data_IF_007342420586
#
_entry.id   IF_007342420586
#
_cell.length_a   1.000
_cell.length_b   1.000
_cell.length_c   1.000
_cell.angle_alpha   90.00
_cell.angle_beta   90.00
_cell.angle_gamma   90.00
#
_symmetry.space_group_name_H-M   'P 1'
#
loop_
_entity.id
_entity.type
_entity.pdbx_description
1 polymer ?
#
# COMPACT_ATOMS: atom_id res chain seq x y z
N UNK A 1 11.92 8.85 38.46
CA UNK A 1 11.65 8.24 37.73
C UNK A 1 10.54 7.64 37.77
N UNK A 2 9.06 8.48 37.12
CA UNK A 2 7.76 8.27 37.00
C UNK A 2 7.20 9.48 36.28
N UNK A 3 7.54 9.37 35.41
CA UNK A 3 6.84 10.51 34.15
C UNK A 3 6.79 9.96 32.62
N UNK A 4 7.48 8.92 31.88
CA UNK A 4 7.47 8.50 31.13
C UNK A 4 7.30 7.41 30.48
N UNK A 5 6.26 6.29 31.58
CA UNK A 5 6.02 4.94 31.52
C UNK A 5 4.29 5.57 31.03
N UNK A 6 3.36 6.69 31.64
CA UNK A 6 2.03 7.04 31.70
C UNK A 6 1.64 7.45 30.20
N UNK A 7 2.78 7.87 29.61
CA UNK A 7 2.04 8.17 28.17
C UNK A 7 2.21 7.48 26.86
N UNK A 8 3.15 6.10 27.45
CA UNK A 8 3.33 5.08 26.40
C UNK A 8 2.17 4.13 26.67
N UNK A 9 1.35 4.06 27.83
CA UNK A 9 0.68 2.92 28.17
C UNK A 9 -0.61 3.85 27.71
N UNK A 10 -1.03 4.79 27.40
CA UNK A 10 -2.40 5.48 27.09
C UNK A 10 -2.07 5.59 25.43
N UNK A 11 -1.15 5.75 25.35
CA UNK A 11 -0.95 5.44 23.49
C UNK A 11 -1.54 3.75 23.27
N UNK A 12 -1.13 3.31 23.72
CA UNK A 12 -1.27 1.48 23.61
C UNK A 12 -2.97 1.41 24.15
N UNK A 13 -3.27 1.97 25.10
CA UNK A 13 -4.79 2.15 25.57
C UNK A 13 -5.40 2.51 24.07
N UNK A 14 -5.21 3.49 23.75
CA UNK A 14 -6.08 4.18 22.45
C UNK A 14 -5.98 3.60 21.36
N UNK A 15 -4.73 2.46 21.17
CA UNK A 15 -4.81 1.62 19.64
C UNK A 15 -5.63 0.40 20.57
N UNK A 16 -5.52 -0.21 21.19
CA UNK A 16 -6.05 -1.36 22.08
C UNK A 16 -7.50 -0.94 21.80
N UNK A 17 -7.65 -0.01 22.28
CA UNK A 17 -9.46 0.32 22.43
C UNK A 17 -10.21 0.72 20.64
N UNK A 18 -9.58 1.10 19.69
CA UNK A 18 -9.84 1.52 18.48
C UNK A 18 -9.93 0.12 17.75
N UNK A 19 -9.15 -1.36 18.45
CA UNK A 19 -8.93 -2.69 18.12
C UNK A 19 -10.37 -3.24 18.49
N UNK A 20 -10.73 -2.74 19.58
CA UNK A 20 -11.77 -3.23 20.34
C UNK A 20 -13.18 -2.86 19.78
N UNK A 21 -13.16 -2.05 19.34
CA UNK A 21 -14.37 -1.13 18.60
C UNK A 21 -14.52 -1.76 17.36
N UNK A 22 -13.68 -2.26 16.89
CA UNK A 22 -13.61 -3.02 15.51
C UNK A 22 -14.35 -4.25 15.91
N UNK A 23 -14.42 -4.91 16.53
CA UNK A 23 -14.86 -6.31 17.05
C UNK A 23 -16.82 -6.57 17.76
N UNK A 24 -17.08 -5.52 17.95
CA UNK A 24 -18.67 -5.14 17.87
C UNK A 24 -19.38 -4.36 17.39
N UNK A 25 -19.76 -4.97 16.32
CA UNK A 25 -20.96 -4.24 15.47
C UNK A 25 -21.64 -5.98 14.70
N UNK A 26 -22.24 -6.82 15.92
CA UNK A 26 -22.95 -7.40 15.35
C UNK A 26 -24.46 -7.28 15.96
N UNK A 27 -25.11 -7.46 16.05
CA UNK A 27 -26.70 -6.56 16.20
C UNK A 27 -27.70 -6.22 15.66
N UNK A 28 -28.09 -6.47 14.30
CA UNK A 28 -28.73 -6.20 13.87
C UNK A 28 -29.91 -7.63 13.84
N UNK A 29 -30.88 -7.58 14.28
CA UNK A 29 -31.81 -8.86 14.31
C UNK A 29 -32.58 -9.46 13.03
N UNK A 30 -32.29 -10.96 12.91
CA UNK A 30 -32.90 -11.37 11.90
C UNK A 30 -34.84 -10.78 12.27
N UNK A 31 -35.05 -10.72 10.63
CA UNK A 31 -37.22 -10.61 10.67
C UNK A 31 -37.39 -11.80 11.06
N UNK A 32 -38.42 -12.13 12.01
CA UNK A 32 -39.23 -12.97 12.31
C UNK A 32 -39.87 -13.66 11.13
N UNK A 33 -39.75 -14.78 10.49
CA UNK A 33 -40.49 -14.63 9.47
C UNK A 33 -41.18 -16.51 9.59
N UNK A 34 -42.36 -16.07 10.31
CA UNK A 34 -42.99 -17.16 10.52
C UNK A 34 -43.81 -17.41 9.45
N UNK A 35 -43.52 -18.57 8.94
CA UNK A 35 -44.61 -19.59 7.96
C UNK A 35 -44.61 -19.37 5.98
N UNK A 36 -44.18 -20.26 5.58
CA UNK A 36 -44.74 -20.29 4.23
C UNK A 36 -44.73 -19.51 3.26
N UNK A 37 -43.93 -19.09 2.16
CA UNK A 37 -43.79 -19.63 1.03
C UNK A 37 -42.30 -19.29 0.09
N UNK A 38 -42.05 -19.98 -0.74
CA UNK A 38 -41.08 -19.82 -1.01
C UNK A 38 -40.92 -18.99 -2.30
N UNK A 39 -40.47 -17.73 -2.10
CA UNK A 39 -40.15 -16.74 -3.04
C UNK A 39 -39.22 -17.18 -3.70
N UNK A 40 -39.63 -17.31 -4.91
CA UNK A 40 -38.59 -17.32 -6.37
C UNK A 40 -38.36 -15.94 -6.85
N UNK A 41 -37.13 -15.62 -6.98
CA UNK A 41 -36.79 -14.64 -7.37
C UNK A 41 -36.75 -14.49 -8.67
N UNK A 42 -38.24 -14.23 -9.64
CA UNK A 42 -38.48 -14.18 -10.75
C UNK A 42 -37.37 -13.43 -11.61
N UNK A 43 -36.37 -13.37 -12.40
CA UNK A 43 -35.21 -12.71 -12.91
C UNK A 43 -35.93 -11.68 -14.17
N UNK A 44 -35.71 -10.91 -14.14
CA UNK A 44 -36.33 -9.49 -15.12
C UNK A 44 -35.19 -9.62 -16.11
N UNK A 45 -35.03 -9.42 -17.07
CA UNK A 45 -34.06 -9.15 -18.38
C UNK A 45 -34.20 -7.86 -18.89
N UNK A 46 -32.95 -7.23 -19.28
CA UNK A 46 -32.82 -5.83 -20.45
C UNK A 46 -32.14 -6.34 -21.54
N UNK A 47 -32.63 -6.03 -22.97
CA UNK A 47 -31.68 -5.91 -23.97
C UNK A 47 -30.87 -5.07 -24.00
N UNK A 48 -29.77 -5.07 -24.76
CA UNK A 48 -28.47 -4.41 -25.14
C UNK A 48 -28.58 -3.35 -25.53
N UNK A 49 -29.87 -3.14 -26.58
CA UNK A 49 -30.38 -1.51 -26.77
C UNK A 49 -31.16 -0.97 -26.31
N UNK A 50 -32.06 -1.70 -25.59
CA UNK A 50 -32.93 -0.63 -24.41
C UNK A 50 -32.01 -0.23 -22.97
N UNK A 51 -30.94 -1.12 -22.47
CA UNK A 51 -29.83 -0.40 -21.71
C UNK A 51 -29.17 0.91 -22.75
N UNK A 52 -28.29 0.77 -23.72
CA UNK A 52 -28.10 1.68 -24.50
C UNK A 52 -28.91 3.05 -24.28
N UNK A 53 -29.85 2.91 -24.72
CA UNK A 53 -31.14 3.98 -25.26
C UNK A 53 -31.14 4.58 -23.81
N UNK A 54 -30.86 4.06 -22.53
CA UNK A 54 -31.44 4.49 -20.82
C UNK A 54 -29.98 4.96 -20.58
N UNK A 55 -28.53 4.72 -20.79
CA UNK A 55 -27.46 5.23 -20.84
C UNK A 55 -27.33 6.36 -21.21
N UNK A 56 -27.53 6.75 -23.11
CA UNK A 56 -27.60 7.89 -24.22
C UNK A 56 -28.64 9.08 -23.61
N UNK A 57 -29.90 8.33 -23.19
CA UNK A 57 -30.40 9.58 -22.54
C UNK A 57 -30.49 9.90 -21.15
N UNK A 58 -29.29 9.83 -20.59
CA UNK A 58 -28.50 9.98 -19.50
C UNK A 58 -29.82 9.87 -18.31
N UNK A 59 -30.32 8.72 -18.06
CA UNK A 59 -31.16 8.17 -16.73
C UNK A 59 -30.36 8.53 -15.63
N UNK A 60 -30.44 8.97 -14.83
CA UNK A 60 -29.75 9.42 -13.17
C UNK A 60 -30.21 8.47 -12.42
N UNK A 61 -31.55 7.55 -12.23
CA UNK A 61 -32.27 6.59 -11.42
C UNK A 61 -31.22 5.12 -11.87
N UNK A 62 -30.70 5.30 -13.36
CA UNK A 62 -29.98 3.48 -13.39
C UNK A 62 -28.84 3.66 -12.51
N UNK A 63 -27.96 2.23 -12.00
CA UNK A 63 -27.08 1.86 -11.84
C UNK A 63 -26.76 0.60 -12.57
N UNK A 64 -25.33 0.60 -13.32
CA UNK A 64 -24.73 -0.42 -13.72
C UNK A 64 -23.87 -1.53 -12.85
N UNK A 65 -24.03 -2.87 -12.98
CA UNK A 65 -23.07 -3.22 -11.92
C UNK A 65 -22.61 -4.78 -12.52
N UNK A 66 -21.14 -4.35 -12.74
CA UNK A 66 -20.14 -5.10 -13.27
C UNK A 66 -20.00 -6.59 -12.23
N UNK A 67 -20.44 -7.68 -12.10
CA UNK A 67 -20.23 -8.46 -11.00
C UNK A 67 -19.15 -9.98 -11.49
N UNK A 68 -18.46 -9.32 -12.48
CA UNK A 68 -17.25 -9.97 -12.94
C UNK A 68 -15.82 -10.10 -11.67
N UNK A 69 -15.09 -10.41 -11.51
CA UNK A 69 -14.07 -10.24 -11.20
C UNK A 69 -13.08 -8.63 -11.60
N UNK A 70 -12.69 -8.35 -10.35
CA UNK A 70 -12.07 -6.51 -10.59
C UNK A 70 -11.21 -6.61 -11.90
N UNK A 71 -10.03 -7.69 -12.53
CA UNK A 71 -9.26 -7.64 -13.70
C UNK A 71 -10.45 -7.61 -14.49
N UNK A 72 -11.15 -8.11 -14.66
CA UNK A 72 -12.16 -7.64 -15.75
C UNK A 72 -12.85 -6.63 -16.31
N UNK A 73 -13.73 -6.28 -14.64
CA UNK A 73 -13.81 -5.00 -14.86
C UNK A 73 -12.62 -3.70 -15.44
N UNK A 74 -11.53 -4.26 -15.31
CA UNK A 74 -9.98 -2.72 -15.34
C UNK A 74 -9.66 -3.02 -16.63
N UNK A 75 -10.12 -4.47 -16.77
CA UNK A 75 -9.69 -4.68 -18.87
C UNK A 75 -10.40 -4.02 -19.68
N UNK A 76 -11.94 -4.52 -19.65
CA UNK A 76 -12.65 -3.64 -20.28
C UNK A 76 -14.48 -3.42 -19.82
N UNK A 77 -15.12 -2.45 -19.51
CA UNK A 77 -16.38 -2.50 -19.17
C UNK A 77 -17.14 -1.90 -19.54
N UNK A 78 -18.90 -1.56 -19.30
CA UNK A 78 -19.80 -0.68 -19.53
C UNK A 78 -19.50 0.39 -19.23
N UNK A 79 -19.14 1.98 -20.19
CA UNK A 79 -19.20 2.86 -19.69
C UNK A 79 -20.68 3.21 -18.62
N UNK A 80 -19.73 3.78 -17.46
CA UNK A 80 -20.43 4.00 -16.10
C UNK A 80 -20.87 2.99 -15.14
N UNK A 81 -20.51 1.81 -15.20
CA UNK A 81 -20.39 1.08 -14.60
C UNK A 81 -19.60 0.79 -13.35
N UNK A 82 -20.61 0.45 -11.97
CA UNK A 82 -20.23 0.22 -11.03
C UNK A 82 -19.52 -1.11 -10.41
N UNK A 83 -17.92 -1.49 -10.26
CA UNK A 83 -17.20 -2.89 -9.89
C UNK A 83 -18.15 -3.51 -8.58
N UNK A 84 -19.06 -4.39 -8.73
CA UNK A 84 -19.49 -4.97 -7.52
C UNK A 84 -19.37 -6.45 -8.03
N UNK A 85 -17.96 -7.16 -7.67
CA UNK A 85 -17.85 -8.57 -7.72
C UNK A 85 -18.97 -9.46 -6.78
N UNK A 86 -19.17 -10.70 -7.83
CA UNK A 86 -20.15 -11.14 -6.97
C UNK A 86 -19.77 -11.68 -5.22
N UNK A 87 -18.76 -12.36 -5.17
CA UNK A 87 -18.18 -12.35 -3.50
C UNK A 87 -19.03 -10.92 -2.39
N UNK A 88 -19.01 -10.15 -3.55
CA UNK A 88 -18.70 -8.50 -2.81
C UNK A 88 -20.67 -8.31 -2.30
N UNK A 89 -20.81 -8.37 -2.97
CA UNK A 89 -22.70 -8.09 -3.36
C UNK A 89 -23.06 -7.84 -1.98
N UNK A 90 -22.44 -8.80 -0.99
CA UNK A 90 -23.36 -8.61 0.12
C UNK A 90 -22.82 -8.06 1.24
N UNK A 91 -21.27 -8.20 1.02
CA UNK A 91 -20.96 -6.99 1.98
C UNK A 91 -20.75 -5.08 1.30
N UNK A 92 -20.80 -5.27 0.29
CA UNK A 92 -20.33 -3.75 -0.06
C UNK A 92 -21.74 -3.28 -1.38
N UNK A 93 -22.77 -3.81 -1.79
CA UNK A 93 -24.25 -3.02 -2.18
C UNK A 93 -24.38 -2.06 -1.46
N UNK A 94 -24.67 -1.58 -0.54
CA UNK A 94 -25.66 -0.79 0.48
C UNK A 94 -24.61 0.52 0.68
N UNK A 95 -23.31 0.09 0.25
CA UNK A 95 -22.39 1.75 0.20
C UNK A 95 -21.99 2.11 -0.89
N UNK A 96 -22.29 0.96 -1.96
CA UNK A 96 -22.37 1.48 -3.77
C UNK A 96 -23.28 1.43 -4.13
N UNK A 97 -24.90 1.37 -3.86
CA UNK A 97 -25.79 1.60 -4.70
C UNK A 97 -26.69 1.47 -3.81
N UNK A 98 -27.47 2.57 -3.73
CA UNK A 98 -29.04 3.10 -3.33
C UNK A 98 -30.33 1.78 -3.79
N UNK A 99 -30.83 1.83 -2.47
CA UNK A 99 -31.62 0.76 -3.27
C UNK A 99 -33.23 1.55 -3.90
N UNK A 100 -33.19 2.59 -4.01
CA UNK A 100 -34.29 2.98 -5.20
C UNK A 100 -33.97 3.26 -6.71
N UNK A 101 -32.51 2.94 -6.89
CA UNK A 101 -32.23 2.85 -8.39
C UNK A 101 -33.05 1.61 -8.39
N UNK A 102 -32.79 1.82 -10.32
CA UNK A 102 -32.95 0.70 -11.24
C UNK A 102 -31.54 0.11 -11.11
N UNK A 103 -31.30 -1.01 -11.20
CA UNK A 103 -30.18 -1.96 -11.13
C UNK A 103 -30.20 -3.28 -12.19
N UNK A 104 -29.27 -2.41 -12.95
CA UNK A 104 -28.41 -3.82 -14.20
C UNK A 104 -27.55 -4.13 -13.82
N UNK A 105 -27.45 -5.68 -13.43
CA UNK A 105 -26.48 -6.57 -13.36
C UNK A 105 -26.25 -7.16 -15.01
N UNK A 106 -24.40 -7.57 -14.98
CA UNK A 106 -23.95 -8.19 -16.23
C UNK A 106 -22.56 -8.92 -15.39
N UNK A 107 -22.01 -9.68 -16.37
CA UNK A 107 -21.18 -10.16 -16.12
C UNK A 107 -20.82 -10.97 -17.71
N UNK A 108 -19.90 -12.05 -17.56
CA UNK A 108 -18.48 -12.27 -18.98
C UNK A 108 -19.26 -13.29 -20.09
N UNK A 109 -20.40 -13.36 -19.84
CA UNK A 109 -20.80 -14.88 -20.46
C UNK A 109 -22.67 -15.14 -21.23
N UNK A 110 -22.92 -15.31 -22.38
CA UNK A 110 -24.26 -14.61 -23.00
C UNK A 110 -25.44 -15.56 -22.15
N UNK A 111 -24.88 -16.51 -21.49
CA UNK A 111 -25.77 -17.39 -20.30
C UNK A 111 -24.89 -17.51 -19.29
N UNK A 112 -24.92 -16.40 -18.08
CA UNK A 112 -24.27 -16.46 -16.82
C UNK A 112 -24.75 -16.55 -15.36
N UNK A 113 -24.65 -17.50 -14.60
CA UNK A 113 -24.90 -17.43 -13.62
C UNK A 113 -24.77 -16.73 -12.64
N UNK A 114 -23.78 -15.65 -12.81
CA UNK A 114 -22.98 -15.22 -11.57
C UNK A 114 -23.67 -13.72 -11.71
N UNK A 115 -24.62 -13.21 -12.63
CA UNK A 115 -25.46 -11.96 -12.69
C UNK A 115 -26.61 -12.52 -12.32
N UNK A 116 -27.26 -13.76 -12.36
CA UNK A 116 -28.84 -13.72 -11.44
C UNK A 116 -28.06 -14.07 -10.34
N UNK A 117 -27.06 -14.48 -9.40
CA UNK A 117 -27.06 -14.85 -8.63
C UNK A 117 -26.54 -13.54 -7.90
N UNK A 118 -26.06 -12.92 -8.10
CA UNK A 118 -25.82 -11.30 -8.02
C UNK A 118 -27.14 -10.46 -7.58
N UNK A 119 -27.65 -10.99 -8.68
CA UNK A 119 -29.33 -10.01 -8.91
C UNK A 119 -30.16 -10.55 -7.50
N UNK A 120 -30.37 -11.67 -7.25
CA UNK A 120 -30.64 -12.67 -6.11
C UNK A 120 -30.25 -11.97 -4.45
N UNK A 121 -29.36 -12.19 -4.57
CA UNK A 121 -28.44 -11.27 -3.69
C UNK A 121 -28.72 -9.96 -3.25
N UNK A 122 -28.78 -9.47 -4.37
CA UNK A 122 -29.21 -7.76 -3.98
C UNK A 122 -31.03 -7.95 -3.89
N UNK A 123 -31.45 -8.82 -4.07
CA UNK A 123 -33.32 -9.16 -3.67
C UNK A 123 -33.11 -9.24 -2.45
N UNK A 124 -32.57 -10.54 -1.89
CA UNK A 124 -32.30 -10.64 -0.13
C UNK A 124 -31.92 -9.51 0.86
N UNK A 125 -31.41 -8.14 -0.18
CA UNK A 125 -30.68 -7.42 0.38
C UNK A 125 -31.71 -6.18 0.78
N UNK A 126 -33.18 -6.32 0.04
CA UNK A 126 -33.90 -5.02 -0.28
C UNK A 126 -33.86 -4.72 -1.19
N UNK A 127 -33.44 -5.28 -2.21
CA UNK A 127 -33.35 -4.18 -3.75
C UNK A 127 -34.87 -4.91 -4.29
N UNK A 128 -35.16 -3.78 -5.09
CA UNK A 128 -36.49 -4.48 -5.87
C UNK A 128 -36.64 -4.59 -7.28
N UNK A 129 -36.14 -3.16 -7.79
CA UNK A 129 -36.14 -2.82 -8.99
C UNK A 129 -34.50 -3.28 -10.18
N UNK A 130 -34.12 -4.91 -10.14
CA UNK A 130 -33.13 -5.19 -10.51
C UNK A 130 -33.09 -6.03 -11.80
N UNK A 131 -32.46 -5.61 -12.86
CA UNK A 131 -32.31 -6.42 -13.70
C UNK A 131 -31.05 -7.11 -14.21
N UNK A 132 -31.19 -8.17 -15.50
CA UNK A 132 -29.78 -8.58 -15.92
C UNK A 132 -29.94 -8.57 -17.20
N UNK A 133 -28.54 -7.93 -17.78
CA UNK A 133 -28.13 -8.14 -19.12
C UNK A 133 -28.59 -8.75 -19.55
N UNK A 134 -28.93 -9.32 -20.87
CA UNK A 134 -29.29 -10.44 -21.72
C UNK A 134 -27.76 -9.96 -22.40
N UNK A 135 -27.40 -11.60 -22.39
CA UNK A 135 -26.38 -11.88 -23.21
C UNK A 135 -24.89 -11.20 -22.55
N UNK A 136 -25.14 -10.46 -21.73
CA UNK A 136 -24.14 -10.16 -20.70
C UNK A 136 -23.24 -9.01 -21.26
N UNK A 137 -22.22 -8.96 -20.68
CA UNK A 137 -20.88 -8.28 -21.76
C UNK A 137 -20.38 -8.49 -22.87
N UNK A 138 -20.13 -10.17 -23.57
CA UNK A 138 -19.83 -9.61 -24.74
C UNK A 138 -21.45 -9.25 -25.43
N UNK A 139 -22.33 -9.66 -24.97
CA UNK A 139 -23.47 -9.46 -26.60
C UNK A 139 -23.17 -7.39 -26.13
N UNK A 140 -22.95 -6.82 -25.59
CA UNK A 140 -22.59 -5.60 -25.65
C UNK A 140 -21.36 -4.72 -26.10
N UNK A 141 -19.99 -5.69 -26.34
CA UNK A 141 -19.15 -5.80 -27.12
C UNK A 141 -19.53 -6.29 -28.92
N UNK A 142 -20.15 -6.56 -28.69
CA UNK A 142 -20.59 -7.56 -30.58
C UNK A 142 -21.43 -6.65 -31.23
N UNK A 143 -22.17 -5.42 -30.30
CA UNK A 143 -22.83 -4.55 -30.90
C UNK A 143 -22.07 -2.87 -31.12
N UNK A 144 -20.85 -3.25 -30.54
CA UNK A 144 -19.60 -2.22 -30.57
C UNK A 144 -20.21 -1.19 -30.04
N UNK A 145 -20.83 -1.21 -28.80
CA UNK A 145 -20.74 -0.23 -28.01
C UNK A 145 -19.67 0.75 -27.38
N UNK A 146 -19.79 2.00 -26.78
CA UNK A 146 -18.52 2.29 -25.95
C UNK A 146 -18.27 1.36 -24.61
N UNK A 147 -17.11 0.83 -24.58
CA UNK A 147 -16.70 0.77 -23.08
C UNK A 147 -15.76 1.46 -22.73
N UNK A 148 -15.28 1.30 -21.13
CA UNK A 148 -14.09 1.95 -21.00
C UNK A 148 -12.91 1.16 -20.12
N UNK A 149 -12.12 1.28 -19.96
CA UNK A 149 -11.09 0.27 -19.23
C UNK A 149 -10.21 1.46 -18.04
N UNK A 150 -10.06 0.11 -16.84
CA UNK A 150 -9.20 1.12 -15.96
C UNK A 150 -10.34 0.95 -14.95
N UNK A 151 -10.64 1.65 -13.61
CA UNK A 151 -11.05 2.07 -12.45
C UNK A 151 -12.49 3.10 -13.05
N UNK A 152 -13.55 2.88 -13.40
CA UNK A 152 -14.85 4.19 -12.59
C UNK A 152 -14.99 4.66 -11.49
N UNK A 153 -14.31 5.72 -11.07
CA UNK A 153 -14.92 6.33 -9.80
C UNK A 153 -16.29 6.47 -9.52
N UNK A 154 -16.47 5.26 -7.93
CA UNK A 154 -17.84 5.07 -7.61
C UNK A 154 -18.27 6.65 -6.81
N UNK A 155 -17.37 7.62 -6.66
CA UNK A 155 -17.60 8.48 -6.09
C UNK A 155 -18.61 9.33 -6.64
N UNK A 156 -19.12 9.39 -8.36
CA UNK A 156 -20.24 10.78 -8.93
C UNK A 156 -21.60 9.97 -8.03
N UNK A 157 -21.53 9.22 -7.22
CA UNK A 157 -22.69 8.84 -6.48
C UNK A 157 -22.67 9.36 -4.63
N UNK A 158 -21.54 9.19 -4.18
CA UNK A 158 -21.36 9.61 -2.58
C UNK A 158 -21.12 11.11 -2.26
N UNK A 159 -21.92 11.91 -1.74
CA UNK A 159 -22.19 13.11 -1.84
C UNK A 159 -20.81 13.71 -1.15
N UNK A 160 -19.80 14.89 -1.65
CA UNK A 160 -19.14 15.55 -0.96
C UNK A 160 -17.98 14.76 -0.25
N UNK A 161 -17.00 14.86 -1.37
CA UNK A 161 -15.40 14.67 -0.85
C UNK A 161 -14.85 14.98 -1.44
N UNK A 162 -13.37 15.07 -0.97
CA UNK A 162 -11.84 15.66 -1.78
C UNK A 162 -11.86 15.12 -2.88
N UNK A 163 -10.77 15.80 -4.00
CA UNK A 163 -10.77 15.36 -4.97
C UNK A 163 -9.89 14.26 -5.05
N UNK A 164 -10.00 12.85 -5.54
CA UNK A 164 -8.77 11.92 -6.01
C UNK A 164 -7.50 11.89 -5.74
N UNK A 165 -6.89 13.13 -6.49
CA UNK A 165 -5.78 13.39 -6.64
C UNK A 165 -5.32 14.60 -5.53
N UNK A 166 -6.38 14.58 -4.18
CA UNK A 166 -5.55 15.55 -3.24
C UNK A 166 -5.10 14.38 -2.05
N UNK A 167 -6.39 13.04 -2.32
CA UNK A 167 -6.03 12.13 -1.44
C UNK A 167 -4.43 11.37 -2.02
N UNK A 168 -4.29 11.46 -3.26
CA UNK A 168 -2.84 10.47 -3.38
C UNK A 168 -1.96 11.47 -3.14
N UNK A 169 -2.09 12.84 -3.36
CA UNK A 169 -0.75 13.87 -2.70
C UNK A 169 -0.56 13.51 -1.32
N UNK A 170 -1.74 13.68 -0.41
CA UNK A 170 -1.64 13.36 0.87
C UNK A 170 -1.33 12.12 1.01
N UNK A 171 -1.58 11.50 0.43
CA UNK A 171 -0.75 9.64 1.05
C UNK A 171 0.46 9.69 0.41
N UNK A 172 0.85 10.13 -0.27
CA UNK A 172 1.89 10.21 -0.77
C UNK A 172 3.18 11.38 -0.06
N UNK A 173 2.88 12.53 0.37
CA UNK A 173 3.69 13.05 1.47
C UNK A 173 3.80 12.16 2.65
N UNK A 174 2.30 11.88 3.19
CA UNK A 174 2.33 11.24 4.92
C UNK A 174 3.31 10.06 4.99
N UNK A 175 3.40 9.12 3.70
CA UNK A 175 3.87 7.66 3.34
C UNK A 175 5.58 8.14 3.34
N UNK A 176 5.47 8.68 2.54
CA UNK A 176 6.94 9.11 2.17
C UNK A 176 7.68 9.76 3.43
N UNK A 177 7.37 10.78 4.12
CA UNK A 177 7.71 11.17 5.27
C UNK A 177 8.10 10.12 6.54
N UNK A 178 6.71 9.39 6.77
CA UNK A 178 6.76 8.49 7.57
C UNK A 178 8.23 7.22 7.07
N UNK A 179 8.38 6.89 5.88
CA UNK A 179 9.39 6.24 5.75
C UNK A 179 10.91 6.46 5.71
N UNK A 180 11.09 7.97 5.53
CA UNK A 180 12.33 8.52 5.93
C UNK A 180 12.51 8.76 7.54
N UNK A 181 11.45 8.70 8.24
CA UNK A 181 11.90 8.09 9.88
C UNK A 181 11.60 6.84 10.10
N UNK A 182 11.79 5.94 9.41
CA UNK A 182 10.97 4.42 9.60
C UNK A 182 12.18 3.92 9.97
N UNK A 183 12.52 2.89 11.04
CA UNK A 183 13.45 2.38 12.00
C UNK A 183 15.26 2.06 11.40
N UNK A 184 14.92 1.47 9.50
CA UNK A 184 15.86 1.35 8.91
C UNK A 184 16.29 2.53 8.14
N UNK A 185 16.01 3.72 7.54
CA UNK A 185 15.96 4.78 7.18
C UNK A 185 17.14 5.63 8.88
N UNK A 186 16.68 5.53 9.79
CA UNK A 186 17.18 5.67 11.33
C UNK A 186 18.40 5.16 11.02
N UNK A 187 19.07 4.08 11.04
CA UNK A 187 19.74 3.03 10.87
C UNK A 187 20.98 3.92 9.71
N UNK A 188 20.47 4.00 8.31
CA UNK A 188 20.90 4.62 7.07
C UNK A 188 21.63 5.84 7.78
N UNK A 189 20.69 6.79 8.65
CA UNK A 189 20.99 8.39 8.90
C UNK A 189 22.29 8.38 10.00
N UNK A 190 22.06 7.31 11.30
CA UNK A 190 23.05 6.94 11.49
C UNK A 190 24.55 6.22 10.94
N UNK A 191 24.36 5.58 9.86
CA UNK A 191 25.64 4.65 9.23
C UNK A 191 26.19 5.82 8.53
N UNK A 192 25.24 6.61 8.16
CA UNK A 192 25.73 7.87 7.03
C UNK A 192 26.91 9.12 8.33
N UNK A 193 26.20 9.19 8.94
CA UNK A 193 27.27 10.14 10.45
C UNK A 193 27.80 9.61 10.53
N UNK A 194 27.97 8.14 10.98
CA UNK A 194 29.41 7.37 11.22
C UNK A 194 30.49 7.54 10.68
N UNK A 195 29.97 7.34 8.57
CA UNK A 195 30.79 7.24 7.96
C UNK A 195 31.48 8.69 7.88
N UNK A 196 30.74 9.60 7.51
CA UNK A 196 31.13 11.25 7.39
C UNK A 196 31.95 11.87 9.01
N UNK A 197 31.58 11.55 9.62
CA UNK A 197 32.49 11.56 10.96
C UNK A 197 33.99 10.79 10.75
N UNK A 198 33.65 9.74 10.68
CA UNK A 198 34.93 8.77 10.07
C UNK A 198 36.06 8.93 8.76
N UNK A 199 34.92 9.39 7.86
CA UNK A 199 36.02 9.43 6.53
C UNK A 199 35.74 10.82 6.01
N UNK A 200 34.74 11.80 6.53
CA UNK A 200 34.74 12.98 5.21
C UNK A 200 36.18 13.86 6.26
N UNK A 201 36.37 13.17 7.41
CA UNK A 201 37.85 13.86 8.03
C UNK A 201 38.21 15.50 8.13
N UNK A 202 38.31 16.06 6.79
CA UNK A 202 38.01 17.44 6.93
C UNK A 202 36.76 18.24 7.10
N UNK A 203 36.24 19.20 7.27
CA UNK A 203 34.71 19.76 7.43
C UNK A 203 34.70 20.39 5.86
N UNK A 204 34.93 20.66 4.86
CA UNK A 204 35.52 20.80 3.23
C UNK A 204 34.43 19.69 2.73
N UNK A 205 35.07 18.27 2.98
CA UNK A 205 34.98 17.36 2.28
C UNK A 205 33.17 16.56 2.19
N UNK A 206 33.34 16.69 3.93
CA UNK A 206 31.42 16.64 4.06
C UNK A 206 30.65 16.88 3.13
N UNK A 207 30.16 18.03 2.77
CA UNK A 207 29.31 18.39 1.65
C UNK A 207 29.39 17.71 0.57
N UNK A 208 30.65 17.67 -0.29
CA UNK A 208 30.29 16.65 -1.53
C UNK A 208 30.44 15.45 -1.25
N UNK A 209 30.67 14.56 0.05
CA UNK A 209 30.67 13.67 0.30
C UNK A 209 28.92 12.92 0.38
N UNK A 210 28.34 13.96 1.25
CA UNK A 210 27.12 13.89 1.70
C UNK A 210 26.19 13.94 0.76
N UNK A 211 26.25 15.09 -0.14
CA UNK A 211 25.46 15.03 -1.20
C UNK A 211 25.53 14.12 -2.28
N UNK A 212 26.43 13.16 -2.68
CA UNK A 212 27.16 12.01 -3.37
C UNK A 212 25.99 10.65 -3.19
N UNK A 213 26.50 10.86 -1.54
CA UNK A 213 25.45 9.62 -1.35
C UNK A 213 24.51 9.57 -0.80
N UNK A 214 23.42 10.80 -0.47
CA UNK A 214 22.43 10.89 -0.73
C UNK A 214 21.43 10.97 -2.31
N UNK A 215 22.24 11.34 -3.36
CA UNK A 215 22.00 11.78 -4.49
C UNK A 215 21.87 9.81 -5.04
N UNK A 216 22.54 9.36 -4.69
CA UNK A 216 22.68 7.93 -4.94
C UNK A 216 21.84 7.09 -4.37
N UNK A 217 21.49 7.07 -3.02
CA UNK A 217 19.90 6.85 -2.17
C UNK A 217 18.96 7.28 -3.10
N UNK A 218 18.73 8.07 -3.47
CA UNK A 218 17.67 8.87 -4.34
C UNK A 218 17.20 8.00 -5.57
N UNK A 219 19.34 8.12 -6.25
CA UNK A 219 18.89 7.09 -7.59
C UNK A 219 18.32 5.95 -7.67
N UNK A 220 19.05 5.17 -6.41
CA UNK A 220 18.83 3.48 -6.92
C UNK A 220 17.54 3.64 -6.10
N UNK A 221 17.25 4.06 -4.72
CA UNK A 221 15.89 4.04 -4.25
C UNK A 221 14.25 4.39 -5.59
N UNK A 222 15.09 5.34 -6.56
CA UNK A 222 13.44 5.75 -7.74
C UNK A 222 13.56 4.94 -9.02
N UNK A 223 15.14 3.93 -9.07
CA UNK A 223 15.04 2.95 -10.37
C UNK A 223 14.94 1.60 -9.53
N UNK A 224 14.45 1.22 -8.22
CA UNK A 224 13.99 0.02 -7.55
C UNK A 224 12.69 0.67 -7.65
N UNK A 225 12.05 1.25 -7.49
CA UNK A 225 10.37 2.08 -7.59
C UNK A 225 9.78 1.93 -9.08
N UNK A 226 10.59 2.07 -9.83
CA UNK A 226 10.18 2.10 -11.15
C UNK A 226 9.95 0.74 -11.63
N UNK A 227 11.09 -0.33 -11.34
CA UNK A 227 11.37 -1.69 -11.57
C UNK A 227 9.69 -2.25 -11.02
N UNK A 228 9.56 -1.92 -9.69
CA UNK A 228 8.42 -2.25 -8.75
C UNK A 228 7.03 -1.95 -9.04
N UNK A 229 6.92 -0.64 -10.05
CA UNK A 229 5.93 0.12 -10.67
C UNK A 229 5.45 -0.91 -12.13
N UNK A 230 6.84 -1.37 -12.78
CA UNK A 230 6.42 -1.96 -14.21
C UNK A 230 6.34 -3.67 -13.87
N UNK A 231 6.91 -4.49 -12.64
CA UNK A 231 6.35 -5.35 -12.40
C UNK A 231 4.68 -5.46 -11.74
N UNK A 232 4.53 -4.39 -11.09
CA UNK A 232 3.39 -4.47 -10.02
C UNK A 232 1.76 -4.10 -11.76
N UNK A 233 2.47 -3.53 -12.45
CA UNK A 233 1.36 -2.92 -13.73
C UNK A 233 1.67 -4.03 -14.82
N UNK A 234 2.69 -4.19 -15.45
CA UNK A 234 2.35 -5.53 -16.55
C UNK A 234 2.41 -7.09 -16.27
N UNK A 235 3.03 -7.20 -14.80
CA UNK A 235 2.78 -8.84 -14.28
C UNK A 235 1.39 -9.19 -13.78
N UNK A 236 0.48 -8.21 -13.66
CA UNK A 236 -0.63 -8.46 -12.98
C UNK A 236 -1.40 -9.00 -13.77
N UNK A 237 -1.57 -8.75 -15.02
CA UNK A 237 -2.22 -9.73 -16.13
C UNK A 237 -1.82 -11.04 -16.42
N UNK A 238 -0.79 -11.48 -15.49
CA UNK A 238 -0.67 -13.29 -15.95
C UNK A 238 -1.27 -13.77 -15.09
N UNK A 239 -2.08 -15.32 -15.24
CA UNK A 239 -2.59 -16.07 -14.41
C UNK A 239 -1.52 -16.18 -13.23
N UNK A 240 -0.23 -16.82 -13.55
CA UNK A 240 0.76 -17.04 -12.95
C UNK A 240 1.41 -16.08 -11.41
N UNK A 241 0.20 -14.62 -11.69
CA UNK A 241 1.05 -13.54 -10.83
C UNK A 241 0.15 -13.93 -9.05
N UNK A 242 -0.66 -14.37 -9.30
CA UNK A 242 -1.67 -14.54 -8.05
C UNK A 242 -0.55 -15.65 -7.08
N UNK A 243 -0.06 -16.66 -7.53
CA UNK A 243 0.92 -17.79 -7.24
C UNK A 243 1.93 -17.17 -6.18
N UNK A 244 2.40 -16.13 -7.47
CA UNK A 244 3.90 -15.43 -7.21
C UNK A 244 3.89 -14.46 -6.44
N UNK A 245 2.77 -13.69 -6.68
CA UNK A 245 2.59 -12.90 -5.24
C UNK A 245 2.09 -13.21 -3.65
N UNK A 246 1.81 -14.21 -3.85
CA UNK A 246 1.65 -14.74 -2.70
C UNK A 246 2.89 -15.55 -2.09
N UNK A 247 3.55 -15.97 -2.97
CA UNK A 247 5.28 -16.88 -2.35
C UNK A 247 6.07 -15.60 -1.90
N UNK A 248 5.97 -14.36 -2.37
CA UNK A 248 6.51 -13.31 -2.55
C UNK A 248 6.20 -13.13 -1.05
N UNK A 249 4.67 -12.94 -0.90
CA UNK A 249 4.69 -12.16 0.54
C UNK A 249 5.17 -13.34 1.76
N UNK A 250 5.13 -14.27 1.74
CA UNK A 250 5.23 -15.68 2.44
C UNK A 250 7.05 -15.46 2.87
N UNK A 251 7.60 -15.36 1.82
CA UNK A 251 8.76 -15.35 1.91
C UNK A 251 9.76 -14.06 2.00
N UNK A 252 8.91 -12.34 2.17
CA UNK A 252 9.46 -11.10 2.18
C UNK A 252 8.55 -10.96 3.81
N UNK A 253 6.97 -11.58 4.05
CA UNK A 253 6.46 -11.49 5.75
C UNK A 253 7.86 -12.82 6.44
N UNK A 254 7.96 -13.89 5.83
CA UNK A 254 8.84 -14.76 6.95
C UNK A 254 10.26 -13.94 7.36
N UNK A 255 11.20 -13.70 6.59
CA UNK A 255 12.48 -12.81 6.22
C UNK A 255 12.31 -11.63 7.50
N UNK A 256 10.94 -11.15 7.61
CA UNK A 256 11.05 -9.74 7.97
C UNK A 256 10.64 -10.12 9.64
N UNK A 257 9.90 -11.24 10.13
CA UNK A 257 9.87 -11.65 11.71
C UNK A 257 11.18 -12.23 11.87
N UNK A 258 11.88 -13.01 10.99
CA UNK A 258 13.03 -13.88 11.22
C UNK A 258 14.22 -12.39 11.56
N UNK A 259 14.09 -11.75 10.59
CA UNK A 259 14.54 -10.45 11.28
C UNK A 259 14.47 -9.48 12.53
N UNK A 260 13.22 -9.00 12.59
CA UNK A 260 12.22 -8.59 13.62
C UNK A 260 12.30 -9.38 15.18
N UNK A 261 12.22 -10.75 15.38
CA UNK A 261 13.08 -11.54 16.83
C UNK A 261 14.26 -11.79 16.66
N UNK A 262 15.15 -11.94 15.68
CA UNK A 262 16.64 -11.42 16.05
C UNK A 262 16.36 -10.02 16.56
N UNK A 263 16.31 -9.13 16.15
CA UNK A 263 16.29 -7.50 16.69
C UNK A 263 15.85 -7.63 18.14
N UNK A 264 14.79 -8.09 18.30
CA UNK A 264 14.17 -8.19 19.72
C UNK A 264 14.92 -9.29 20.98
N UNK A 265 15.18 -10.30 20.19
CA UNK A 265 16.53 -11.10 20.95
C UNK A 265 17.80 -10.26 21.28
N UNK A 266 18.31 -9.32 20.30
CA UNK A 266 19.39 -8.59 20.89
C UNK A 266 19.09 -7.46 21.40
N UNK A 267 17.81 -7.09 21.89
CA UNK A 267 17.25 -6.19 23.23
C UNK A 267 17.43 -6.84 24.57
N UNK A 268 17.41 -7.95 24.60
CA UNK A 268 17.12 -8.84 25.88
C UNK A 268 18.42 -9.67 26.22
N UNK A 269 19.20 -9.60 25.07
CA UNK A 269 20.28 -10.72 25.13
C UNK A 269 21.38 -10.23 24.09
N UNK A 270 21.88 -9.07 24.56
CA UNK A 270 22.92 -8.29 23.51
C UNK A 270 24.22 -9.61 23.53
N UNK A 271 24.51 -9.78 22.34
CA UNK A 271 26.00 -10.92 22.25
C UNK A 271 25.85 -12.26 22.12
N UNK A 272 24.75 -12.61 22.35
CA UNK A 272 24.34 -14.39 22.54
C UNK A 272 23.44 -14.46 21.16
N UNK A 273 24.60 -15.36 20.76
CA UNK A 273 24.04 -16.09 19.18
C UNK A 273 24.03 -15.09 17.74
N UNK A 274 23.37 -15.30 16.96
CA UNK A 274 23.13 -14.42 15.63
C UNK A 274 22.71 -13.06 16.02
N UNK A 275 23.50 -11.81 15.42
CA UNK A 275 23.02 -10.73 15.55
C UNK A 275 22.87 -9.96 14.38
N UNK A 276 22.24 -9.33 13.96
CA UNK A 276 22.04 -7.82 12.75
C UNK A 276 23.12 -7.12 12.58
N UNK A 277 23.71 -7.07 13.77
CA UNK A 277 24.84 -6.20 13.69
C UNK A 277 26.36 -6.75 12.68
N UNK A 278 26.61 -5.84 12.60
CA UNK A 278 28.04 -6.04 11.96
C UNK A 278 28.98 -7.18 12.97
N UNK A 279 29.12 -7.86 12.16
CA UNK A 279 30.10 -9.15 12.67
C UNK A 279 31.57 -8.27 13.03
N UNK A 280 32.33 -8.46 14.33
CA UNK A 280 33.23 -8.04 15.11
C UNK A 280 34.56 -8.35 14.00
N UNK A 281 34.33 -9.52 13.28
CA UNK A 281 35.41 -10.14 12.22
C UNK A 281 35.26 -9.65 10.98
N UNK A 282 34.40 -9.00 10.34
CA UNK A 282 33.97 -8.28 9.14
C UNK A 282 34.25 -6.91 9.25
N UNK A 283 33.96 -6.09 10.46
CA UNK A 283 34.79 -4.45 10.53
C UNK A 283 35.96 -4.24 10.11
N UNK A 284 37.16 -4.82 10.52
CA UNK A 284 38.08 -4.39 10.00
C UNK A 284 38.51 -4.47 8.86
N UNK A 285 37.65 -5.24 7.91
CA UNK A 285 37.89 -5.43 6.40
C UNK A 285 36.90 -4.41 5.71
N UNK A 286 35.68 -4.14 6.64
CA UNK A 286 34.84 -3.27 5.83
C UNK A 286 35.58 -1.88 6.13
N UNK A 287 36.25 -1.64 7.32
CA UNK A 287 37.08 -0.75 7.61
C UNK A 287 38.40 -0.10 6.07
N UNK A 288 39.09 -0.99 6.22
CA UNK A 288 40.61 -1.47 5.06
C UNK A 288 39.58 -0.89 3.79
N UNK A 289 38.65 -1.49 3.17
CA UNK A 289 37.75 -1.31 2.00
C UNK A 289 37.24 0.29 2.15
N UNK A 290 36.58 0.63 3.17
CA UNK A 290 35.97 1.84 3.05
C UNK A 290 37.07 3.37 3.52
N UNK A 291 38.13 2.76 4.30
CA UNK A 291 39.41 4.18 4.17
C UNK A 291 39.76 4.55 3.36
N UNK A 292 39.63 3.75 1.89
CA UNK A 292 40.16 4.57 0.66
C UNK A 292 39.30 5.11 0.31
N UNK A 293 39.29 6.54 0.77
CA UNK A 293 38.44 7.95 0.66
C UNK A 293 38.29 7.89 -0.86
N UNK A 294 37.55 7.63 -1.70
CA UNK A 294 37.42 7.75 -2.95
C UNK A 294 35.67 7.68 -3.06
N UNK A 295 35.25 8.29 -4.16
CA UNK A 295 34.09 8.36 -4.74
C UNK A 295 33.25 7.24 -4.88
N UNK A 296 33.75 5.90 -5.40
CA UNK A 296 33.56 4.94 -5.16
C UNK A 296 32.82 4.09 -3.98
N UNK A 297 33.36 4.26 -3.25
CA UNK A 297 33.41 3.53 -1.87
C UNK A 297 32.04 4.34 -1.24
N UNK A 298 32.29 5.34 -1.86
CA UNK A 298 30.39 6.43 -0.89
C UNK A 298 29.21 5.71 -1.59
N UNK A 299 29.47 5.89 -3.13
CA UNK A 299 28.48 5.09 -4.34
C UNK A 299 28.21 3.74 -3.62
N UNK A 300 29.10 2.59 -3.85
CA UNK A 300 29.44 1.55 -3.19
C UNK A 300 28.21 1.15 -1.58
N UNK A 301 28.85 2.04 -1.18
CA UNK A 301 27.83 1.94 0.11
C UNK A 301 26.71 2.38 0.32
N UNK A 302 25.92 3.28 -0.57
CA UNK A 302 25.03 4.05 -0.68
C UNK A 302 23.98 2.58 -1.43
N UNK A 303 24.20 2.35 -2.35
CA UNK A 303 23.57 1.14 -2.98
C UNK A 303 23.30 -0.18 -1.77
N UNK A 304 25.09 -0.54 -1.71
CA UNK A 304 24.48 -1.55 -0.28
C UNK A 304 23.35 -1.13 0.49
N UNK A 305 23.52 0.12 1.27
CA UNK A 305 22.40 0.56 2.30
C UNK A 305 21.23 0.39 1.94
N UNK A 306 20.51 0.81 0.75
CA UNK A 306 19.43 0.99 -0.04
C UNK A 306 19.00 -0.82 0.04
N UNK A 307 20.02 -1.65 -0.39
CA UNK A 307 19.52 -2.86 -0.60
C UNK A 307 19.37 -3.77 0.73
N UNK A 308 19.50 -3.09 1.68
CA UNK A 308 18.78 -3.73 2.87
C UNK A 308 17.31 -3.02 3.64
N UNK A 309 17.79 -1.47 3.26
CA UNK A 309 16.34 -1.24 3.25
C UNK A 309 15.17 -1.20 2.66
N UNK A 310 15.24 -1.92 1.36
CA UNK A 310 13.73 -2.23 0.53
C UNK A 310 13.19 -2.85 1.07
N UNK A 311 13.64 -3.81 1.96
CA UNK A 311 12.22 -5.18 2.38
C UNK A 311 11.71 -4.45 3.45
N UNK A 312 11.63 -3.49 4.58
CA UNK A 312 11.14 -3.28 5.16
C UNK A 312 10.31 -1.52 4.42
N UNK A 313 10.51 -1.17 3.37
CA UNK A 313 10.42 0.07 2.92
C UNK A 313 9.38 0.23 1.16
N UNK A 314 9.61 -1.32 0.86
CA UNK A 314 8.76 -2.12 -0.20
C UNK A 314 6.86 -2.00 0.07
N UNK A 315 6.68 -2.54 1.26
CA UNK A 315 5.21 -2.18 1.45
C UNK A 315 4.76 -0.96 1.58
N UNK A 316 5.58 0.09 2.77
CA UNK A 316 4.87 1.49 2.01
C UNK A 316 4.61 2.19 0.80
N UNK A 317 5.82 1.12 -0.54
CA UNK A 317 6.12 1.75 -1.96
C UNK A 317 4.97 0.96 -2.85
N UNK A 318 4.23 -0.04 -1.80
CA UNK A 318 3.46 -0.58 -2.61
C UNK A 318 1.84 0.08 -1.87
N UNK A 319 1.74 0.36 -1.00
CA UNK A 319 0.38 1.08 -0.84
C UNK A 319 0.53 2.62 -1.36
N UNK A 320 1.52 3.16 -1.63
CA UNK A 320 1.37 4.66 -2.13
C UNK A 320 1.09 4.45 -3.87
N UNK A 321 1.53 3.31 -4.47
CA UNK A 321 1.43 2.78 -5.83
C UNK A 321 0.03 2.23 -5.88
N UNK A 322 -0.63 1.45 -4.91
CA UNK A 322 -1.87 1.14 -4.91
C UNK A 322 -3.05 2.37 -4.99
N UNK A 323 -2.90 3.35 -4.35
CA UNK A 323 -3.40 4.62 -4.17
C UNK A 323 -3.45 5.04 -5.51
N UNK A 324 -2.24 5.67 -6.15
CA UNK A 324 -2.36 5.83 -7.16
C UNK A 324 -2.99 5.47 -8.48
N UNK A 325 -2.26 4.16 -8.61
CA UNK A 325 -3.29 3.01 -9.82
C UNK A 325 -5.04 3.42 -9.29
N UNK A 326 -5.22 3.55 -8.30
CA UNK A 326 -6.61 4.22 -8.29
C UNK A 326 -7.26 5.39 -8.39
N UNK A 327 -6.32 6.35 -8.25
CA UNK A 327 -6.31 7.51 -8.86
C UNK A 327 -6.31 7.98 -10.28
N UNK A 328 -6.87 9.08 -10.75
CA UNK A 328 -7.02 9.14 -12.61
C UNK A 328 -5.61 10.50 -12.45
N UNK A 329 -4.45 9.38 -12.56
CA UNK A 329 -3.33 10.06 -12.39
C UNK A 329 -2.50 8.79 -13.76
N UNK A 330 -2.20 10.37 -14.61
CA UNK A 330 -1.41 9.88 -15.94
C UNK A 330 -0.36 9.02 -15.45
N UNK A 331 0.53 7.88 -16.35
CA UNK A 331 1.46 7.20 -16.37
C UNK A 331 3.04 8.02 -15.71
N UNK A 332 2.83 9.59 -16.38
CA UNK A 332 3.87 10.05 -15.99
C UNK A 332 3.50 10.77 -14.98
N UNK A 333 2.71 10.97 -14.49
CA UNK A 333 2.35 11.57 -13.51
C UNK A 333 2.79 10.78 -11.92
N UNK A 334 2.17 9.72 -12.36
CA UNK A 334 2.74 7.96 -11.20
C UNK A 334 4.11 8.30 -10.94
N UNK A 335 5.43 8.52 -12.11
CA UNK A 335 6.31 8.59 -12.00
C UNK A 335 6.95 10.02 -10.98
N UNK A 336 6.24 10.98 -11.32
CA UNK A 336 6.54 12.41 -10.83
C UNK A 336 5.95 12.29 -9.35
N UNK A 337 4.92 11.46 -8.93
CA UNK A 337 4.46 11.45 -7.63
C UNK A 337 5.63 10.56 -6.85
N UNK A 338 6.28 9.16 -7.14
CA UNK A 338 7.30 8.48 -7.32
C UNK A 338 8.58 9.74 -7.07
N UNK A 339 8.81 10.26 -7.48
CA UNK A 339 9.92 11.15 -7.19
C UNK A 339 9.74 12.11 -6.14
N UNK A 340 8.41 12.44 -5.95
CA UNK A 340 8.39 12.99 -4.87
C UNK A 340 7.86 12.39 -3.61
N UNK A 341 7.74 11.37 -3.73
CA UNK A 341 7.64 9.99 -2.29
C UNK A 341 9.38 10.10 -1.83
N UNK A 342 10.62 9.82 -3.11
CA UNK A 342 11.94 9.56 -2.67
C UNK A 342 12.49 10.40 -2.20
N UNK A 343 11.98 11.84 -2.42
CA UNK A 343 12.37 13.11 -2.20
C UNK A 343 12.00 13.23 -0.80
N UNK A 344 10.83 12.97 -0.24
CA UNK A 344 10.42 13.42 1.21
C UNK A 344 11.02 11.96 2.21
N UNK A 345 11.19 10.46 0.92
CA UNK A 345 12.10 9.77 2.27
C UNK A 345 13.41 10.49 2.50
N UNK A 346 14.52 11.03 1.66
CA UNK A 346 15.91 11.15 1.82
C UNK A 346 16.15 12.35 1.94
N UNK A 347 14.88 13.28 2.99
CA UNK A 347 14.76 14.81 2.93
C UNK A 347 15.49 14.34 4.43
N UNK A 348 14.80 13.35 5.56
CA UNK A 348 15.88 13.27 6.75
C UNK A 348 17.48 13.56 6.60
N UNK A 349 17.95 12.32 5.42
CA UNK A 349 19.10 12.65 5.43
C UNK A 349 20.03 13.87 4.80
N UNK A 350 18.86 15.20 4.36
CA UNK A 350 19.19 16.26 3.83
C UNK A 350 19.65 17.50 4.91
N UNK A 351 18.43 17.23 5.69
CA UNK A 351 18.38 18.03 7.20
C UNK A 351 19.48 17.44 7.93
N UNK A 352 19.70 16.42 8.34
CA UNK A 352 21.41 16.02 8.95
C UNK A 352 22.48 16.40 8.17
N UNK A 353 22.29 16.24 7.23
CA UNK A 353 24.07 17.23 6.25
C UNK A 353 23.65 18.34 6.61
N UNK A 354 23.14 19.23 6.34
CA UNK A 354 22.90 20.59 6.44
C UNK A 354 23.48 20.81 8.16
N UNK A 355 22.81 20.35 9.12
CA UNK A 355 22.89 19.98 10.54
C UNK A 355 24.79 19.54 10.97
N UNK A 356 24.88 18.95 9.97
CA UNK A 356 26.44 18.43 10.58
C UNK A 356 27.22 19.36 9.69
N UNK A 357 27.17 19.69 8.85
CA UNK A 357 27.60 21.12 7.72
C UNK A 357 28.10 22.42 8.94
N UNK A 358 27.08 22.69 9.38
CA UNK A 358 26.70 23.81 10.07
C UNK A 358 27.42 23.56 11.52
N UNK A 359 27.93 22.45 11.75
CA UNK A 359 29.03 22.16 13.36
C UNK A 359 27.98 22.11 14.60
N UNK A 360 27.17 22.02 14.46
CA UNK A 360 26.06 21.76 15.99
C UNK A 360 26.29 20.22 16.39
N UNK A 361 26.30 20.31 17.19
CA UNK A 361 26.54 19.29 18.27
C UNK A 361 26.17 17.93 17.70
N UNK A 362 27.50 17.69 16.87
CA UNK A 362 27.49 16.01 16.41
C UNK A 362 27.77 15.58 17.91
N UNK A 363 28.32 15.53 18.77
CA UNK A 363 28.82 15.24 19.91
C UNK A 363 27.16 14.83 20.62
N UNK A 364 26.40 15.35 20.70
CA UNK A 364 25.19 14.99 21.34
C UNK A 364 24.03 13.80 20.37
N UNK A 365 24.08 13.96 19.12
CA UNK A 365 23.42 13.30 18.50
C UNK A 365 23.98 11.52 18.54
N UNK A 366 25.53 11.42 18.56
CA UNK A 366 26.29 10.42 18.58
C UNK A 366 25.97 9.66 20.28
N UNK A 367 25.95 10.48 21.46
CA UNK A 367 25.47 9.81 22.62
C UNK A 367 23.94 9.36 22.56
N UNK A 368 23.03 10.23 22.28
CA UNK A 368 22.04 9.96 21.92
C UNK A 368 21.52 8.29 21.27
N UNK A 369 22.32 8.27 20.32
CA UNK A 369 22.23 7.12 19.38
C UNK A 369 22.93 6.08 20.05
N UNK A 370 23.92 5.86 21.13
CA UNK A 370 24.69 5.16 22.20
C UNK A 370 23.55 4.45 23.02
N UNK A 371 23.06 5.98 23.82
CA UNK A 371 21.74 5.73 24.79
C UNK A 371 20.75 5.05 23.87
N UNK A 372 20.18 4.95 22.97
CA UNK A 372 19.38 4.61 22.31
C UNK A 372 19.27 2.91 21.44
N UNK A 373 20.25 2.92 20.82
CA UNK A 373 20.69 1.85 20.65
C UNK A 373 19.66 0.37 20.69
N UNK A 374 20.01 0.54 22.04
CA UNK A 374 18.64 -0.83 22.86
C UNK A 374 17.49 -0.28 22.52
N UNK A 375 16.70 0.24 22.97
CA UNK A 375 15.35 0.71 22.43
C UNK A 375 15.35 1.01 21.22
N UNK A 376 16.36 1.20 20.11
CA UNK A 376 16.28 1.42 18.58
C UNK A 376 15.85 -0.31 17.93
N UNK A 377 16.01 -1.40 18.88
CA UNK A 377 16.40 -3.12 18.22
C UNK A 377 14.96 -3.46 18.40
N UNK A 378 14.75 -3.11 19.86
CA UNK A 378 13.23 -3.46 20.25
C UNK A 378 12.22 -2.45 19.21
N UNK A 379 11.87 -1.54 18.96
CA UNK A 379 11.54 -0.99 18.33
C UNK A 379 11.30 -1.69 17.20
N UNK A 380 12.56 -1.65 16.21
CA UNK A 380 12.50 -1.98 14.96
C UNK A 380 12.27 -3.75 14.68
N UNK A 381 12.41 -4.23 15.91
CA UNK A 381 12.25 -5.72 16.17
C UNK A 381 10.40 -5.88 15.89
N UNK A 382 10.33 -5.14 17.01
CA UNK A 382 8.68 -5.48 16.91
C UNK A 382 7.69 -4.78 15.45
N UNK A 383 8.38 -3.74 14.94
CA UNK A 383 7.72 -2.82 13.67
C UNK A 383 7.67 -3.87 12.77
N UNK A 384 9.07 -4.84 12.68
CA UNK A 384 8.88 -5.71 11.68
C UNK A 384 7.91 -6.60 11.61
N UNK A 385 8.21 -7.52 12.95
CA UNK A 385 7.51 -8.29 13.30
C UNK A 385 5.82 -8.21 13.03
N UNK A 386 5.62 -6.95 13.13
CA UNK A 386 4.35 -6.39 13.10
C UNK A 386 4.11 -6.51 11.76
N UNK A 387 4.60 -5.85 10.84
CA UNK A 387 4.67 -6.07 9.35
C UNK A 387 4.77 -7.17 8.79
N UNK A 388 5.53 -7.71 8.81
CA UNK A 388 5.47 -9.25 8.53
C UNK A 388 4.28 -10.48 9.09
N UNK A 389 4.22 -9.66 9.98
CA UNK A 389 2.59 -10.51 10.25
C UNK A 389 1.44 -10.04 9.46
N UNK A 390 1.37 -8.98 9.28
CA UNK A 390 0.25 -8.40 8.77
C UNK A 390 0.45 -8.88 7.13
N UNK A 391 1.84 -8.59 6.74
CA UNK A 391 1.75 -8.79 5.16
C UNK A 391 1.53 -10.57 4.79
N UNK A 392 1.84 -11.69 6.17
CA UNK A 392 1.12 -13.05 6.16
C UNK A 392 -0.19 -13.20 6.17
N UNK A 393 -0.84 -12.42 6.78
CA UNK A 393 -2.26 -11.97 6.86
C UNK A 393 -3.24 -11.49 5.95
N UNK A 394 -2.33 -10.71 4.97
CA UNK A 394 -3.21 -9.71 4.05
C UNK A 394 -3.00 -10.69 2.83
#
# INVERSE_FOLDING_TARGET
MNFTFKKVTVCLLIIFSVFLFYKNADAVKPCDVDASEDCEYEAVYISVSDLKTKIDAGEKNLAILDVRQGVEYVDAHIQGALSLPLSDVKKNAEAKVAKDKEIVTYCSATECQASLSAAKKLHDLGYRNIKILEGGFPAWENEGYKVNSGWEDDRTFAKGGLTSESIALGTVIGIGLADGVNPCAIGMLVFLLGYLIVFAGRRKDVPRTGVVYIAVVFATYFIVGLLFYRVLVEFSHTSRYAAISNLIHLVLGGILIIAGAINVKDFAFYGVGPSLEISKKVRPFLQRWVSKTTLLSTVVLAVLVTIFEVPCSLPLYAGVLDVLSRSDVSKVGIVGYLGLYNFLFVLPLIVILILVWSGKKMVDLKEWEHRSKKWMKLSMGVILIGFGIWMLLT
#
